data_IF_956325337987
#
_entry.id   IF_956325337987
#
_cell.length_a   1.000
_cell.length_b   1.000
_cell.length_c   1.000
_cell.angle_alpha   90.00
_cell.angle_beta   90.00
_cell.angle_gamma   90.00
#
_symmetry.space_group_name_H-M   'P 1'
#
loop_
_entity.id
_entity.type
_entity.pdbx_description
1 polymer ?
#
# COMPACT_ATOMS: atom_id res chain seq x y z
N UNK A 1 1.38 -63.16 72.51
CA UNK A 1 1.37 -62.25 73.23
C UNK A 1 2.63 -61.90 74.24
N UNK A 2 3.35 -60.79 74.08
CA UNK A 2 3.51 -59.76 73.65
C UNK A 2 4.93 -59.22 72.86
N UNK A 3 5.17 -58.38 72.11
CA UNK A 3 6.37 -58.22 71.48
C UNK A 3 7.17 -57.16 72.81
N UNK A 4 8.60 -57.40 73.29
CA UNK A 4 9.28 -56.13 72.22
C UNK A 4 10.42 -56.76 72.12
N UNK A 5 11.96 -55.70 71.30
CA UNK A 5 11.78 -53.98 71.44
C UNK A 5 13.13 -53.78 69.98
N UNK A 6 13.21 -53.06 69.23
CA UNK A 6 14.43 -52.55 69.26
C UNK A 6 15.82 -53.44 68.53
N UNK A 7 15.66 -52.84 67.29
CA UNK A 7 17.25 -51.69 66.84
C UNK A 7 17.17 -51.45 65.23
N UNK A 8 17.11 -50.40 65.07
CA UNK A 8 17.50 -49.96 63.32
C UNK A 8 17.18 -48.57 62.86
N UNK A 9 18.39 -47.76 63.42
CA UNK A 9 18.43 -45.83 63.27
C UNK A 9 20.17 -45.70 62.64
N UNK A 10 19.89 -45.93 61.60
CA UNK A 10 21.47 -45.32 60.75
C UNK A 10 21.08 -43.79 60.47
N UNK A 11 22.22 -43.11 61.11
CA UNK A 11 23.00 -42.21 60.53
C UNK A 11 22.06 -41.07 59.86
N UNK A 12 22.03 -39.89 60.43
CA UNK A 12 22.01 -38.25 59.51
C UNK A 12 23.44 -38.43 59.86
N UNK A 13 23.39 -37.30 58.46
CA UNK A 13 24.91 -36.47 58.45
C UNK A 13 24.44 -35.63 57.30
N UNK A 14 23.98 -34.20 58.12
CA UNK A 14 24.01 -32.89 57.29
C UNK A 14 23.94 -32.52 55.82
N UNK A 15 23.18 -31.43 55.48
CA UNK A 15 22.54 -30.99 54.28
C UNK A 15 23.71 -29.80 54.13
N UNK A 16 24.39 -30.06 53.19
CA UNK A 16 24.95 -28.25 52.56
C UNK A 16 24.27 -27.91 51.70
N UNK A 17 23.80 -26.33 52.79
CA UNK A 17 22.95 -25.32 51.83
C UNK A 17 23.74 -24.52 51.48
N UNK A 18 24.16 -24.13 49.96
CA UNK A 18 24.80 -23.01 49.54
C UNK A 18 23.75 -21.63 49.50
N UNK A 19 24.47 -20.22 49.93
CA UNK A 19 23.66 -19.13 49.67
C UNK A 19 23.51 -18.45 48.75
N UNK A 20 22.33 -17.93 48.32
CA UNK A 20 22.37 -17.77 46.72
C UNK A 20 22.88 -16.48 46.10
N UNK A 21 23.60 -16.71 44.77
CA UNK A 21 24.20 -15.90 43.99
C UNK A 21 23.56 -15.60 42.80
N UNK A 22 23.28 -14.19 43.12
CA UNK A 22 22.78 -12.74 42.31
C UNK A 22 21.23 -12.91 41.52
N UNK A 23 20.24 -13.23 42.39
CA UNK A 23 19.15 -12.27 41.81
C UNK A 23 19.20 -11.48 40.96
N UNK A 24 19.67 -10.57 41.23
CA UNK A 24 19.93 -9.25 40.49
C UNK A 24 20.30 -9.98 38.77
N UNK A 25 21.45 -10.43 39.02
CA UNK A 25 21.79 -10.72 37.48
C UNK A 25 20.88 -11.52 36.41
N UNK A 26 20.18 -13.04 37.12
CA UNK A 26 19.60 -13.23 36.51
C UNK A 26 18.00 -12.28 36.02
N UNK A 27 17.80 -11.51 37.01
CA UNK A 27 16.50 -10.72 36.17
C UNK A 27 17.15 -9.59 35.36
N UNK A 28 18.63 -9.34 35.33
CA UNK A 28 18.77 -8.75 34.18
C UNK A 28 18.82 -9.33 32.97
N UNK A 29 18.95 -10.31 32.97
CA UNK A 29 19.40 -11.71 31.61
C UNK A 29 17.86 -11.90 31.33
N UNK A 30 16.86 -12.11 32.26
CA UNK A 30 15.39 -12.42 31.76
C UNK A 30 14.49 -10.94 31.38
N UNK A 31 14.85 -10.08 31.31
CA UNK A 31 14.51 -8.79 30.85
C UNK A 31 15.56 -8.42 29.76
N UNK A 32 16.52 -8.66 29.54
CA UNK A 32 17.18 -8.86 28.07
C UNK A 32 16.87 -9.72 27.28
N UNK A 33 16.32 -10.45 27.51
CA UNK A 33 15.70 -11.93 26.78
C UNK A 33 14.27 -11.28 26.48
N UNK A 34 13.61 -10.56 27.23
CA UNK A 34 11.93 -10.41 26.78
C UNK A 34 12.38 -9.34 25.64
N UNK A 35 13.11 -8.40 25.93
CA UNK A 35 13.41 -6.92 25.11
C UNK A 35 13.78 -7.72 23.78
N UNK A 36 14.67 -8.78 23.60
CA UNK A 36 15.52 -9.58 22.84
C UNK A 36 13.68 -9.59 21.69
N UNK A 37 13.07 -10.97 22.54
CA UNK A 37 11.95 -11.51 21.67
C UNK A 37 10.77 -10.24 21.40
N UNK A 38 11.12 -9.21 22.20
CA UNK A 38 9.95 -8.41 21.38
C UNK A 38 10.44 -7.65 20.35
N UNK A 39 11.79 -7.23 20.30
CA UNK A 39 12.24 -6.43 19.29
C UNK A 39 12.61 -8.24 18.09
N UNK A 40 12.40 -9.20 18.04
CA UNK A 40 12.38 -10.05 17.10
C UNK A 40 11.10 -10.12 16.41
N UNK A 41 9.85 -9.94 17.44
CA UNK A 41 8.82 -9.80 17.20
C UNK A 41 8.33 -8.78 16.36
N UNK A 42 9.05 -7.36 16.64
CA UNK A 42 8.68 -6.15 15.77
C UNK A 42 9.27 -6.23 14.21
N UNK A 43 10.57 -6.86 14.46
CA UNK A 43 11.56 -7.26 12.97
C UNK A 43 9.92 -8.28 11.76
N UNK A 44 9.74 -9.50 12.62
CA UNK A 44 8.80 -10.79 11.79
C UNK A 44 8.13 -9.80 11.88
N UNK A 45 7.09 -8.80 12.52
CA UNK A 45 5.52 -8.35 12.02
C UNK A 45 6.16 -7.64 10.84
N UNK A 46 7.03 -7.03 11.16
CA UNK A 46 7.41 -5.69 10.11
C UNK A 46 7.81 -6.38 8.52
N UNK A 47 8.97 -7.43 8.78
CA UNK A 47 8.67 -8.15 7.88
C UNK A 47 7.86 -9.14 7.16
N UNK A 48 6.78 -9.87 7.79
CA UNK A 48 5.81 -10.53 7.21
C UNK A 48 4.75 -9.59 7.07
N UNK A 49 4.13 -8.14 7.16
CA UNK A 49 3.15 -7.23 6.54
C UNK A 49 4.22 -6.97 5.60
N UNK A 50 5.25 -6.62 4.83
CA UNK A 50 6.63 -6.62 3.51
C UNK A 50 6.14 -7.40 2.64
N UNK A 51 6.05 -8.84 3.17
CA UNK A 51 6.39 -10.06 2.56
C UNK A 51 4.31 -10.55 2.21
N UNK A 52 3.29 -9.70 2.86
CA UNK A 52 2.60 -9.70 2.45
C UNK A 52 1.79 -8.95 1.43
N UNK A 53 2.51 -7.84 0.97
CA UNK A 53 2.90 -7.01 0.11
C UNK A 53 2.74 -7.99 -1.04
N UNK A 54 4.06 -8.19 -1.00
CA UNK A 54 4.46 -8.80 -1.99
C UNK A 54 3.12 -10.13 -2.56
N UNK A 55 2.52 -10.72 -1.72
CA UNK A 55 1.72 -12.10 -2.01
C UNK A 55 0.30 -11.76 -2.37
N UNK A 56 -0.18 -10.44 -2.21
CA UNK A 56 -1.50 -10.33 -2.59
C UNK A 56 -0.77 -9.69 -4.26
N UNK A 57 0.38 -9.60 -4.50
CA UNK A 57 0.03 -9.01 -6.07
C UNK A 57 0.27 -10.19 -6.84
N UNK A 58 -0.90 -10.72 -7.77
CA UNK A 58 -1.11 -11.52 -9.04
C UNK A 58 0.41 -11.43 -9.73
N UNK A 59 0.60 -12.99 -9.57
CA UNK A 59 2.29 -12.87 -9.99
C UNK A 59 2.08 -12.47 -12.11
N UNK A 60 2.65 -11.05 -11.70
CA UNK A 60 3.24 -10.45 -12.90
C UNK A 60 4.56 -10.22 -12.69
N UNK A 61 5.40 -10.64 -13.68
CA UNK A 61 6.47 -10.89 -13.81
C UNK A 61 7.32 -9.45 -13.15
N UNK A 62 8.35 -9.65 -12.80
CA UNK A 62 9.58 -8.90 -12.28
C UNK A 62 10.37 -7.70 -12.86
N UNK A 63 9.72 -7.38 -13.34
CA UNK A 63 10.89 -6.22 -14.41
C UNK A 63 12.77 -5.98 -13.49
N UNK A 64 13.14 -7.34 -14.38
CA UNK A 64 14.42 -6.67 -13.63
C UNK A 64 14.80 -5.44 -15.13
N UNK A 65 15.47 -4.26 -14.70
CA UNK A 65 16.21 -3.50 -14.95
C UNK A 65 17.22 -3.61 -15.51
N UNK A 66 17.75 -4.32 -16.54
CA UNK A 66 18.51 -4.42 -17.21
C UNK A 66 19.43 -2.70 -17.44
N UNK A 67 20.37 -3.23 -16.53
CA UNK A 67 21.28 -1.53 -16.74
C UNK A 67 21.91 -1.36 -18.22
N UNK A 68 21.83 -2.09 -18.84
CA UNK A 68 22.03 -1.94 -20.54
C UNK A 68 21.49 -1.14 -21.64
N UNK A 69 20.18 -0.60 -21.06
CA UNK A 69 19.59 0.01 -22.24
C UNK A 69 20.09 1.52 -22.41
N UNK A 70 20.11 2.06 -23.78
CA UNK A 70 20.46 3.31 -24.16
C UNK A 70 19.69 3.99 -24.32
N UNK A 71 18.94 5.36 -23.60
CA UNK A 71 17.76 6.01 -24.11
C UNK A 71 16.36 4.90 -23.60
N UNK A 72 15.90 5.77 -22.70
CA UNK A 72 14.36 5.08 -22.15
C UNK A 72 13.20 5.82 -23.48
N UNK A 73 13.54 6.39 -24.65
CA UNK A 73 13.18 7.23 -25.36
C UNK A 73 13.24 5.97 -27.08
N UNK A 74 12.17 5.86 -27.82
CA UNK A 74 12.18 5.84 -29.03
C UNK A 74 12.62 6.57 -30.07
N UNK A 75 13.67 6.40 -30.59
CA UNK A 75 13.83 7.15 -31.82
C UNK A 75 13.36 8.14 -32.75
N UNK A 76 13.30 9.26 -33.21
CA UNK A 76 12.06 9.69 -34.08
C UNK A 76 11.48 8.89 -35.35
N UNK A 77 12.79 8.44 -36.09
CA UNK A 77 12.02 7.32 -36.92
C UNK A 77 10.84 6.57 -36.60
N UNK A 78 11.23 5.46 -35.17
CA UNK A 78 10.45 4.59 -34.54
C UNK A 78 9.14 5.42 -34.26
N UNK A 79 9.03 6.87 -33.99
CA UNK A 79 7.89 7.69 -33.68
C UNK A 79 7.26 7.56 -34.97
N UNK A 80 7.90 8.29 -36.13
CA UNK A 80 7.15 8.55 -37.34
C UNK A 80 6.77 7.33 -37.52
N UNK A 81 7.08 5.98 -37.82
CA UNK A 81 6.57 4.77 -38.11
C UNK A 81 5.89 4.08 -37.47
N UNK A 82 5.51 4.64 -35.91
CA UNK A 82 4.88 3.78 -35.11
C UNK A 82 3.88 4.77 -34.25
N UNK A 83 3.58 5.86 -34.93
CA UNK A 83 2.79 7.14 -33.77
C UNK A 83 1.44 6.85 -34.38
N UNK A 84 1.15 6.67 -35.84
CA UNK A 84 -0.16 5.97 -36.82
C UNK A 84 -0.77 4.62 -35.93
N UNK A 85 -0.54 3.92 -35.82
CA UNK A 85 -0.80 2.86 -34.40
C UNK A 85 -1.09 2.66 -33.13
N UNK A 86 -0.14 3.54 -32.43
CA UNK A 86 -0.67 3.74 -30.96
C UNK A 86 -1.43 5.16 -30.98
N UNK A 87 -1.02 6.21 -31.42
CA UNK A 87 -2.16 7.40 -31.35
C UNK A 87 -2.73 7.55 -32.13
N UNK A 88 -3.97 6.56 -32.17
CA UNK A 88 -4.93 6.65 -33.35
C UNK A 88 -6.23 8.04 -33.57
N UNK A 89 -5.68 8.55 -32.40
CA UNK A 89 -6.99 9.78 -32.71
C UNK A 89 -5.96 11.19 -32.60
N UNK A 90 -6.92 12.24 -32.80
CA UNK A 90 -6.37 13.66 -32.68
C UNK A 90 -6.38 14.44 -31.55
N UNK A 91 -6.86 13.62 -31.06
CA UNK A 91 -6.55 14.38 -29.29
C UNK A 91 -5.24 14.08 -28.53
N UNK A 92 -4.98 13.52 -28.96
CA UNK A 92 -3.32 12.60 -29.13
C UNK A 92 -2.11 13.60 -29.60
N UNK A 93 -2.87 14.19 -30.49
CA UNK A 93 -1.64 15.29 -31.18
C UNK A 93 -0.91 16.19 -30.29
N UNK A 94 -1.77 16.32 -28.89
CA UNK A 94 -1.54 17.37 -27.92
C UNK A 94 -0.50 16.48 -27.05
N UNK A 95 -0.07 15.73 -26.88
CA UNK A 95 1.22 15.00 -26.07
C UNK A 95 2.17 15.75 -26.62
N UNK A 96 3.21 15.51 -25.81
CA UNK A 96 4.10 16.32 -25.92
C UNK A 96 5.44 15.20 -26.38
N UNK A 97 6.12 15.58 -27.17
CA UNK A 97 7.06 14.28 -28.35
C UNK A 97 8.07 13.52 -27.54
N UNK A 98 8.80 14.44 -26.64
CA UNK A 98 9.51 13.59 -25.52
C UNK A 98 8.86 12.01 -24.54
N UNK A 99 7.23 12.63 -24.74
CA UNK A 99 6.38 11.77 -23.91
C UNK A 99 5.67 10.52 -24.98
N UNK A 100 5.47 11.10 -26.22
CA UNK A 100 5.38 10.18 -27.34
C UNK A 100 6.12 9.08 -27.79
N UNK A 101 7.58 9.62 -27.69
CA UNK A 101 8.51 8.63 -27.68
C UNK A 101 8.61 7.67 -26.39
N UNK A 102 9.08 7.98 -25.54
CA UNK A 102 8.94 7.39 -24.54
C UNK A 102 7.62 5.68 -24.55
N UNK A 103 6.41 6.54 -25.08
CA UNK A 103 5.17 5.75 -24.79
C UNK A 103 5.47 4.88 -26.08
N UNK A 104 5.96 5.14 -27.25
CA UNK A 104 6.52 4.49 -28.42
C UNK A 104 7.49 3.56 -27.78
N UNK A 105 8.17 3.97 -27.16
CA UNK A 105 9.68 2.95 -26.70
C UNK A 105 8.72 1.50 -25.58
N UNK A 106 7.48 1.84 -24.83
CA UNK A 106 6.88 0.79 -24.53
C UNK A 106 6.11 0.27 -24.91
N UNK A 107 5.77 0.86 -26.03
CA UNK A 107 5.01 -0.12 -26.98
C UNK A 107 5.91 -1.12 -27.60
N UNK A 108 6.87 -0.56 -28.07
CA UNK A 108 7.73 -1.11 -28.67
C UNK A 108 8.12 -2.58 -27.74
N UNK A 109 8.83 -2.41 -26.60
CA UNK A 109 9.72 -3.37 -26.06
C UNK A 109 8.69 -4.45 -25.07
N UNK A 110 7.39 -4.19 -25.24
CA UNK A 110 6.48 -5.09 -24.47
C UNK A 110 5.34 -5.41 -25.29
N UNK A 111 5.97 -5.51 -26.76
CA UNK A 111 5.12 -6.02 -28.14
C UNK A 111 3.38 -5.30 -28.07
N UNK A 112 3.01 -4.25 -27.74
CA UNK A 112 1.81 -4.23 -27.16
C UNK A 112 1.03 -3.52 -28.55
N UNK A 113 1.75 -3.64 -29.73
CA UNK A 113 1.42 -3.33 -30.79
C UNK A 113 0.62 -4.63 -31.47
N UNK A 114 0.95 -5.83 -31.21
CA UNK A 114 0.48 -7.20 -31.58
C UNK A 114 -0.58 -7.86 -30.76
N UNK A 115 -1.42 -8.27 -31.28
CA UNK A 115 -2.32 -9.38 -30.19
C UNK A 115 -1.74 -11.01 -29.92
N UNK A 116 -0.52 -10.97 -30.30
CA UNK A 116 0.45 -12.20 -29.63
C UNK A 116 0.26 -12.15 -28.72
N UNK A 117 -0.49 -13.40 -28.02
CA UNK A 117 -0.73 -13.90 -26.43
C UNK A 117 -1.69 -13.29 -25.87
N UNK A 118 -2.62 -12.17 -26.44
CA UNK A 118 -3.89 -11.17 -25.80
C UNK A 118 -3.37 -10.03 -24.77
N UNK A 119 -1.82 -9.94 -25.50
CA UNK A 119 -1.20 -8.38 -24.61
C UNK A 119 -1.16 -7.51 -25.21
N UNK A 120 -2.30 -7.12 -26.37
CA UNK A 120 -2.31 -6.04 -26.93
C UNK A 120 -2.97 -5.00 -26.11
N UNK A 121 -2.07 -3.52 -25.72
CA UNK A 121 -2.55 -2.75 -25.29
C UNK A 121 -3.17 -1.68 -26.48
N UNK A 122 -3.99 -0.56 -25.92
CA UNK A 122 -4.26 0.49 -26.49
C UNK A 122 -4.92 1.66 -26.24
N UNK A 123 -4.43 3.56 -26.40
CA UNK A 123 -4.78 3.98 -25.99
C UNK A 123 -6.16 4.16 -26.54
N UNK A 124 -7.31 4.57 -25.38
CA UNK A 124 -8.80 4.59 -25.80
C UNK A 124 -8.69 5.47 -27.14
N UNK A 125 -9.92 4.63 -28.07
CA UNK A 125 -10.63 5.33 -28.98
C UNK A 125 -11.76 6.49 -28.89
N UNK A 126 -12.09 6.25 -27.87
CA UNK A 126 -12.87 7.27 -27.44
C UNK A 126 -13.11 8.58 -27.40
N UNK A 127 -13.28 9.96 -28.21
CA UNK A 127 -13.04 10.95 -27.90
C UNK A 127 -12.82 11.94 -26.33
N UNK A 128 -14.14 11.50 -25.96
CA UNK A 128 -14.64 12.02 -24.35
C UNK A 128 -13.66 11.53 -23.15
N UNK A 129 -13.18 10.03 -23.44
CA UNK A 129 -12.04 9.17 -22.91
C UNK A 129 -10.72 9.63 -22.31
N UNK A 130 -10.75 10.31 -23.98
CA UNK A 130 -9.09 10.46 -24.37
C UNK A 130 -8.43 11.56 -23.62
N UNK A 131 -9.34 12.38 -22.84
CA UNK A 131 -8.41 13.52 -22.00
C UNK A 131 -8.42 13.00 -20.73
N UNK A 132 -9.10 11.85 -20.27
CA UNK A 132 -9.07 11.19 -18.79
C UNK A 132 -8.32 10.24 -18.44
N UNK A 133 -7.62 10.24 -19.84
CA UNK A 133 -6.75 8.60 -19.70
C UNK A 133 -5.22 9.16 -19.58
N UNK A 134 -4.86 10.59 -19.50
CA UNK A 134 -3.29 11.30 -19.40
C UNK A 134 -3.51 12.35 -17.97
N UNK A 135 -2.27 12.38 -17.29
CA UNK A 135 -2.13 13.70 -16.13
C UNK A 135 -0.69 13.85 -16.21
N UNK A 136 -0.62 14.88 -16.19
CA UNK A 136 0.82 15.38 -16.13
C UNK A 136 0.90 16.02 -15.06
N UNK A 137 2.06 15.95 -13.86
CA UNK A 137 2.30 16.27 -12.45
C UNK A 137 4.38 16.15 -12.56
N UNK A 138 4.62 16.86 -11.20
CA UNK A 138 6.01 16.51 -10.62
C UNK A 138 5.31 15.11 -9.39
N UNK A 139 4.81 13.89 -9.26
CA UNK A 139 5.05 13.03 -8.60
C UNK A 139 5.53 12.49 -7.67
N UNK A 140 7.24 12.68 -8.14
CA UNK A 140 8.05 12.60 -7.65
C UNK A 140 8.73 13.68 -6.70
N UNK A 141 8.01 15.14 -6.69
CA UNK A 141 8.63 16.30 -6.12
C UNK A 141 10.46 16.05 -6.80
N UNK A 142 10.85 16.14 -7.46
CA UNK A 142 11.89 15.92 -8.34
C UNK A 142 12.17 17.53 -9.12
N UNK A 143 10.96 17.87 -9.44
CA UNK A 143 11.20 19.45 -10.36
C UNK A 143 10.74 19.25 -11.52
N UNK A 144 10.98 17.72 -11.61
CA UNK A 144 11.00 17.55 -13.28
C UNK A 144 9.11 17.22 -13.99
N UNK A 145 8.42 17.19 -14.94
CA UNK A 145 7.23 17.09 -15.39
C UNK A 145 7.26 15.76 -15.44
N UNK A 146 6.48 14.88 -14.50
CA UNK A 146 6.19 13.24 -15.39
C UNK A 146 5.05 13.20 -15.75
N UNK A 147 4.56 11.96 -16.46
CA UNK A 147 3.39 11.53 -17.32
C UNK A 147 2.84 10.32 -16.42
N UNK A 148 1.51 10.20 -16.38
CA UNK A 148 0.45 9.23 -15.55
C UNK A 148 -0.27 8.89 -17.11
N UNK A 149 -0.63 7.65 -17.16
CA UNK A 149 -1.24 7.19 -18.48
C UNK A 149 -1.93 6.11 -17.90
N UNK A 150 -3.16 5.86 -18.86
CA UNK A 150 -3.86 4.40 -18.94
C UNK A 150 -3.75 4.09 -20.53
N UNK A 151 -3.65 2.53 -20.66
CA UNK A 151 -3.67 2.09 -21.70
C UNK A 151 -5.05 0.98 -21.81
N UNK A 152 -6.29 0.25 -22.71
CA UNK A 152 -6.84 -0.36 -22.22
C UNK A 152 -6.32 -1.80 -23.11
N UNK A 153 -6.67 -2.54 -22.52
CA UNK A 153 -6.70 -3.90 -22.88
C UNK A 153 -7.27 -4.64 -24.01
N UNK A 154 -7.04 -5.43 -24.80
CA UNK A 154 -7.21 -6.36 -25.74
C UNK A 154 -8.91 -6.82 -25.04
N UNK A 155 -9.14 -7.25 -24.05
CA UNK A 155 -10.36 -7.30 -24.01
C UNK A 155 -11.71 -6.56 -23.60
N UNK A 156 -10.98 -4.86 -23.55
CA UNK A 156 -11.80 -3.38 -23.55
C UNK A 156 -12.62 -3.65 -22.61
N UNK A 157 -12.74 -4.06 -21.01
CA UNK A 157 -12.59 -4.28 -19.82
C UNK A 157 -11.28 -3.65 -18.38
N UNK A 158 -10.20 -4.20 -19.61
CA UNK A 158 -9.09 -4.15 -18.30
C UNK A 158 -8.03 -3.06 -18.81
N UNK A 159 -7.71 -2.49 -17.95
CA UNK A 159 -6.73 -1.34 -18.77
C UNK A 159 -5.40 -1.79 -17.42
N UNK A 160 -3.67 -0.76 -17.91
CA UNK A 160 -2.87 -0.74 -17.43
C UNK A 160 -2.88 0.80 -17.01
N UNK A 161 -1.96 0.97 -16.02
CA UNK A 161 -1.59 2.21 -15.53
C UNK A 161 -0.20 2.72 -15.74
N UNK A 162 0.48 3.79 -15.95
CA UNK A 162 2.08 3.57 -16.27
C UNK A 162 2.48 5.38 -16.14
N UNK A 163 3.59 5.34 -15.03
CA UNK A 163 3.88 6.90 -15.01
C UNK A 163 5.30 6.76 -15.46
N UNK A 164 5.50 7.89 -15.98
CA UNK A 164 7.00 8.09 -16.66
C UNK A 164 7.57 9.38 -16.27
N UNK A 165 8.86 9.61 -16.76
CA UNK A 165 9.53 10.83 -16.58
C UNK A 165 9.66 11.15 -17.90
N UNK A 166 10.11 12.59 -18.62
CA UNK A 166 10.38 12.71 -19.13
C UNK A 166 11.81 12.02 -20.64
N UNK A 167 12.34 11.50 -19.76
CA UNK A 167 13.65 10.66 -20.12
C UNK A 167 13.06 9.45 -20.72
N UNK A 168 11.79 9.08 -20.33
CA UNK A 168 11.07 7.76 -20.36
C UNK A 168 11.47 7.06 -19.28
N UNK A 169 12.15 7.16 -18.17
CA UNK A 169 12.22 6.04 -17.20
C UNK A 169 10.10 5.78 -16.61
N UNK A 170 10.15 4.32 -16.27
CA UNK A 170 9.29 3.93 -15.74
C UNK A 170 9.21 3.93 -14.42
N UNK A 171 8.57 4.76 -13.84
CA UNK A 171 8.54 5.23 -12.07
C UNK A 171 7.21 4.37 -11.68
N UNK A 172 6.19 3.70 -12.43
CA UNK A 172 5.27 2.75 -11.78
C UNK A 172 4.71 2.20 -12.69
N UNK A 173 3.69 1.03 -12.69
CA UNK A 173 3.15 0.48 -13.44
C UNK A 173 2.32 -0.60 -12.75
N UNK A 174 1.14 -1.01 -13.16
CA UNK A 174 0.27 -1.89 -12.95
C UNK A 174 -1.29 -1.89 -13.32
N UNK A 175 -1.36 -3.11 -13.78
CA UNK A 175 -2.16 -3.70 -14.48
C UNK A 175 -3.45 -3.53 -13.71
N UNK A 176 -4.44 -3.45 -14.09
CA UNK A 176 -5.92 -3.02 -13.52
C UNK A 176 -6.94 -3.96 -14.54
N UNK A 177 -7.15 -5.19 -13.88
CA UNK A 177 -8.29 -6.42 -14.33
C UNK A 177 -9.91 -5.40 -14.23
N UNK A 178 -10.78 -5.51 -15.43
CA UNK A 178 -12.21 -5.66 -15.44
C UNK A 178 -12.29 -4.01 -14.39
N UNK A 179 -11.49 -3.05 -14.95
CA UNK A 179 -11.82 -1.37 -14.65
C UNK A 179 -11.38 -0.87 -15.96
N UNK A 180 -11.70 -0.05 -15.85
CA UNK A 180 -12.06 1.31 -17.24
C UNK A 180 -11.66 2.43 -16.26
N UNK A 181 -10.97 2.35 -15.26
CA UNK A 181 -10.69 4.17 -14.72
C UNK A 181 -10.38 5.29 -15.57
N UNK A 182 -10.88 6.29 -15.08
CA UNK A 182 -10.36 7.41 -15.54
C UNK A 182 -9.35 8.12 -14.58
N UNK A 183 -7.91 9.23 -14.82
CA UNK A 183 -7.17 9.68 -14.00
C UNK A 183 -7.11 11.10 -14.28
N UNK A 184 -6.99 11.93 -12.86
CA UNK A 184 -7.00 13.34 -13.26
C UNK A 184 -5.66 13.69 -11.77
N UNK A 185 -4.79 14.57 -12.12
CA UNK A 185 -4.27 14.85 -11.08
C UNK A 185 -4.75 15.82 -10.33
N UNK A 186 -4.17 15.64 -9.18
CA UNK A 186 -4.60 16.78 -7.98
C UNK A 186 -2.78 17.58 -7.24
N UNK A 187 -2.94 18.45 -6.88
CA UNK A 187 -1.50 19.00 -6.53
C UNK A 187 -1.40 18.90 -5.26
N UNK A 188 0.38 18.93 -4.92
CA UNK A 188 0.71 19.01 -3.66
C UNK A 188 0.34 20.26 -3.00
N UNK A 189 0.04 19.70 -1.36
CA UNK A 189 -1.23 20.32 -0.61
C UNK A 189 -2.44 20.35 -0.57
N UNK A 190 -3.34 19.88 -1.91
CA UNK A 190 -4.03 19.02 -1.75
C UNK A 190 -4.91 18.21 -0.34
N UNK A 191 -6.37 18.46 0.19
CA UNK A 191 -6.61 17.72 0.63
C UNK A 191 -6.97 16.29 0.40
N UNK A 192 -6.28 14.99 1.00
CA UNK A 192 -6.48 13.65 0.95
C UNK A 192 -6.77 12.82 2.01
N UNK A 193 -7.10 12.04 1.54
CA UNK A 193 -7.20 10.43 3.00
C UNK A 193 -6.25 9.84 2.11
N UNK A 194 -5.48 9.77 3.59
CA UNK A 194 -4.25 8.78 3.71
C UNK A 194 -4.55 7.36 4.79
N UNK A 195 -3.72 7.35 5.24
CA UNK A 195 -3.21 6.11 6.36
C UNK A 195 -4.86 5.54 7.55
N UNK A 196 -5.65 7.49 7.74
CA UNK A 196 -6.61 7.67 8.39
C UNK A 196 -7.69 8.37 8.14
N UNK A 197 -8.70 7.66 8.42
CA UNK A 197 -9.80 8.96 8.02
C UNK A 197 -10.15 10.48 8.29
N UNK A 198 -8.71 10.93 7.98
CA UNK A 198 -8.92 12.28 7.96
C UNK A 198 -8.10 12.72 7.16
N UNK A 199 -8.31 13.82 6.68
CA UNK A 199 -8.03 14.76 5.37
C UNK A 199 -6.92 15.49 5.87
N UNK A 200 -5.73 15.09 5.04
CA UNK A 200 -4.18 15.59 5.10
C UNK A 200 -3.69 16.54 3.93
N UNK A 201 -2.89 17.09 4.05
CA UNK A 201 -2.38 18.06 2.83
C UNK A 201 -1.32 16.87 2.13
N UNK A 202 -1.66 16.80 1.03
CA UNK A 202 -0.85 15.59 -0.40
C UNK A 202 1.23 16.32 0.03
N UNK A 203 1.84 15.40 0.15
CA UNK A 203 3.38 15.82 0.07
C UNK A 203 3.55 16.25 -1.03
N UNK A 204 2.98 15.67 -1.93
CA UNK A 204 3.45 15.78 -3.21
C UNK A 204 1.99 15.70 -4.56
N UNK A 205 2.18 16.13 -5.70
CA UNK A 205 1.51 16.15 -6.87
C UNK A 205 0.96 14.10 -6.83
N UNK A 206 0.14 14.34 -7.20
CA UNK A 206 -0.32 13.00 -7.20
C UNK A 206 -1.60 12.59 -8.13
N UNK A 207 -2.21 11.85 -7.75
CA UNK A 207 -3.16 11.16 -9.24
C UNK A 207 -4.32 10.57 -8.89
N UNK A 208 -5.72 11.42 -8.84
CA UNK A 208 -6.94 10.15 -8.64
C UNK A 208 -7.20 9.37 -10.05
N UNK A 209 -7.58 8.14 -9.28
CA UNK A 209 -8.01 7.19 -10.11
C UNK A 209 -9.50 6.70 -9.76
N UNK A 210 -10.60 7.13 -10.86
CA UNK A 210 -11.99 6.90 -10.44
C UNK A 210 -12.26 6.06 -11.60
N UNK A 211 -13.04 4.93 -10.73
CA UNK A 211 -14.17 3.82 -11.25
C UNK A 211 -15.82 4.21 -11.04
N UNK A 212 -16.25 3.16 -11.38
CA UNK A 212 -17.85 3.69 -11.56
C UNK A 212 -17.89 3.02 -9.87
N UNK A 213 -17.11 2.27 -8.86
CA UNK A 213 -17.36 2.30 -7.12
C UNK A 213 -16.72 3.09 -6.34
N UNK A 214 -15.22 3.18 -7.16
CA UNK A 214 -14.53 3.56 -6.21
C UNK A 214 -13.74 5.54 -6.71
N UNK A 215 -13.23 5.61 -5.60
CA UNK A 215 -11.95 6.73 -6.25
C UNK A 215 -10.95 6.58 -5.06
N UNK A 216 -9.83 6.08 -5.68
CA UNK A 216 -8.27 6.26 -4.66
C UNK A 216 -7.77 7.61 -5.23
N UNK A 217 -6.69 8.07 -4.48
CA UNK A 217 -5.29 8.63 -5.06
C UNK A 217 -4.35 7.31 -5.02
N UNK A 218 -3.08 7.65 -5.86
CA UNK A 218 -1.85 7.15 -6.31
C UNK A 218 -1.13 8.13 -5.95
N UNK A 219 -0.11 7.78 -4.44
CA UNK A 219 1.11 8.94 -4.31
C UNK A 219 2.30 8.46 -4.25
N UNK A 220 3.19 9.40 -4.44
CA UNK A 220 4.44 8.66 -4.08
C UNK A 220 4.93 8.95 -2.53
N UNK A 221 5.33 7.51 -2.08
CA UNK A 221 5.94 8.02 -0.61
C UNK A 221 7.48 7.71 -0.31
N UNK A 222 8.23 9.18 -0.12
CA UNK A 222 9.05 9.53 -0.03
C UNK A 222 10.59 8.59 0.50
N UNK A 223 9.50 7.85 1.93
CA UNK A 223 10.06 6.75 2.62
C UNK A 223 10.51 5.59 2.01
N UNK A 224 9.17 5.13 1.56
CA UNK A 224 9.47 3.83 0.85
C UNK A 224 9.71 3.46 -0.35
N UNK A 225 10.21 4.81 -1.16
CA UNK A 225 10.22 5.29 -2.64
C UNK A 225 9.50 4.52 -3.38
N UNK A 226 7.99 4.43 -2.77
CA UNK A 226 6.82 3.61 -4.48
C UNK A 226 5.83 4.24 -3.56
N UNK A 227 4.93 4.26 -5.28
CA UNK A 227 3.81 4.58 -4.97
C UNK A 227 2.67 3.91 -4.35
N UNK A 228 1.85 4.77 -3.41
CA UNK A 228 0.69 4.30 -2.81
C UNK A 228 -0.32 4.34 -2.90
N UNK A 229 -1.01 3.58 -2.88
CA UNK A 229 -2.95 4.06 -3.09
C UNK A 229 -3.75 3.47 -1.98
N UNK A 230 -4.75 5.19 -2.27
CA UNK A 230 -5.22 5.74 -0.73
C UNK A 230 -6.70 5.48 -1.44
N UNK A 231 -8.18 4.73 -0.62
CA UNK A 231 -8.93 5.56 -1.00
C UNK A 231 -9.71 6.42 -0.42
N UNK A 232 -10.32 7.08 -1.21
CA UNK A 232 -11.02 8.64 -1.09
C UNK A 232 -12.66 8.45 -0.80
N UNK A 233 -12.61 8.42 0.79
CA UNK A 233 -14.02 7.90 1.77
C UNK A 233 -15.00 9.86 0.78
N UNK A 234 -16.46 9.20 0.59
CA UNK A 234 -17.44 9.84 0.30
C UNK A 234 -17.98 10.43 1.54
N UNK A 235 -19.13 11.60 1.45
CA UNK A 235 -19.97 11.56 3.17
C UNK A 235 -20.78 10.72 3.27
N UNK A 236 -21.16 9.40 2.64
CA UNK A 236 -21.95 8.26 3.28
C UNK A 236 -20.80 7.57 3.56
N UNK A 237 -19.86 7.28 3.13
CA UNK A 237 -18.76 5.78 3.71
C UNK A 237 -18.64 6.70 5.01
N UNK A 238 -18.30 8.16 5.07
CA UNK A 238 -17.86 8.38 6.80
C UNK A 238 -19.20 8.15 7.91
N UNK A 239 -20.36 8.79 6.93
CA UNK A 239 -21.75 8.44 7.84
C UNK A 239 -22.08 6.87 8.25
N UNK A 240 -21.59 5.76 7.39
CA UNK A 240 -21.62 4.65 7.62
C UNK A 240 -20.53 4.21 9.11
N UNK A 241 -19.70 4.51 8.89
CA UNK A 241 -18.13 4.60 9.96
C UNK A 241 -19.08 4.77 11.38
N UNK A 242 -19.14 6.32 11.08
CA UNK A 242 -19.74 6.92 12.79
C UNK A 242 -20.92 6.19 13.37
N UNK A 243 -21.78 5.53 12.61
CA UNK A 243 -22.97 5.39 12.80
C UNK A 243 -22.53 3.41 13.51
N UNK A 244 -21.85 2.78 12.67
CA UNK A 244 -21.19 1.42 13.26
C UNK A 244 -20.35 1.81 14.89
N UNK A 245 -19.50 2.91 14.97
CA UNK A 245 -19.09 3.17 16.00
C UNK A 245 -20.13 3.39 17.54
N UNK A 246 -20.89 4.17 16.99
CA UNK A 246 -22.17 4.93 17.81
C UNK A 246 -23.23 3.11 18.42
N UNK A 247 -22.81 2.16 17.73
CA UNK A 247 -23.75 0.91 18.49
C UNK A 247 -23.39 0.03 19.16
N UNK A 248 -21.75 0.26 19.21
CA UNK A 248 -20.76 -0.68 20.35
C UNK A 248 -20.40 0.72 21.65
N UNK A 249 -21.41 1.66 21.63
CA UNK A 249 -21.43 1.96 23.56
C UNK A 249 -22.37 1.68 23.72
N UNK A 250 -22.37 -0.03 24.47
CA UNK A 250 -23.31 -0.03 25.36
C UNK A 250 -24.06 1.41 26.33
N UNK A 251 -25.25 0.97 26.76
CA UNK A 251 -25.62 2.16 27.68
C UNK A 251 -24.87 1.45 29.03
N UNK A 252 -24.18 2.36 29.22
CA UNK A 252 -23.62 2.02 31.05
C UNK A 252 -25.28 2.32 31.57
N UNK A 253 -25.35 1.43 32.26
CA UNK A 253 -26.64 1.02 33.53
C UNK A 253 -26.04 2.14 34.67
N UNK A 254 -26.85 3.33 34.95
CA UNK A 254 -26.56 3.81 36.04
C UNK A 254 -27.32 2.68 36.96
N UNK A 255 -26.51 2.06 37.91
CA UNK A 255 -26.54 1.38 39.29
C UNK A 255 -25.89 2.34 40.13
N UNK A 256 -27.15 3.34 40.63
CA UNK A 256 -27.22 3.57 42.19
C UNK A 256 -28.07 3.03 42.76
N UNK A 257 -27.80 2.15 43.71
CA UNK A 257 -28.02 1.13 45.05
C UNK A 257 -27.88 2.45 46.03
N UNK A 258 -28.46 3.26 46.47
CA UNK A 258 -29.04 3.48 47.93
C UNK A 258 -30.00 3.55 48.49
N UNK A 259 -30.99 2.53 48.91
CA UNK A 259 -31.64 2.98 50.62
C UNK A 259 -31.06 3.11 51.96
N UNK A 260 -31.32 3.99 52.40
CA UNK A 260 -30.71 4.55 53.88
C UNK A 260 -32.02 4.97 54.32
N UNK A 261 -33.12 3.96 55.17
CA UNK A 261 -34.25 4.36 56.14
C UNK A 261 -33.41 5.06 57.33
N UNK A 262 -34.00 6.24 57.62
CA UNK A 262 -33.68 6.89 58.75
C UNK A 262 -35.21 7.73 59.07
N UNK A 263 -36.37 7.06 60.11
CA UNK A 263 -37.14 7.56 61.02
C UNK A 263 -36.13 8.27 62.14
N UNK A 264 -36.66 9.81 62.67
CA UNK A 264 -37.36 9.77 63.73
C UNK A 264 -37.90 11.29 63.83
N UNK A 265 -38.54 11.88 65.05
CA UNK A 265 -39.58 12.51 65.13
C UNK A 265 -39.81 13.82 65.37
N UNK A 266 -41.02 14.49 65.48
CA UNK A 266 -42.17 15.56 66.00
C UNK A 266 -43.77 15.57 65.78
#
# INVERSE_FOLDING_TARGET
>A
MEQPDFNKNELQNSAKENPPKNKKRIILLVLLAIILLAVVGVLAFRYGSYVQRQADEPVGGAYTADPGIMNGLASHNELEQWSGAIFTIPEYNTIPEHFKRAIVKIFLDNKFYTNEDGNQHFFTKIKDRSSKVIAYGDYTGEGDTQMAFLLEKADFQSSAIFIITKEGNLLYYKDIGNELPTIKRFSKGDLIYMDEMKLIRAPFDGIIKQTKGSKNVLIYNSKTKTFDEYYQYTADDIKHYNDEDALDEEPVEDVDSTAVKSEKPQ
#
